data_IF_774502342625
#
_entry.id   IF_774502342625
#
_cell.length_a   1.000
_cell.length_b   1.000
_cell.length_c   1.000
_cell.angle_alpha   90.00
_cell.angle_beta   90.00
_cell.angle_gamma   90.00
#
_symmetry.space_group_name_H-M   'P 1'
#
loop_
_entity.id
_entity.type
_entity.pdbx_description
1 polymer ?
#
# COMPACT_ATOMS: atom_id res chain seq x y z
N UNK A 1 -8.21 34.93 -8.67
CA UNK A 1 -7.31 33.86 -7.90
C UNK A 1 -7.86 32.54 -7.76
N UNK A 2 -6.78 31.64 -8.42
CA UNK A 2 -7.46 30.09 -8.50
C UNK A 2 -6.87 29.39 -7.42
N UNK A 3 -8.20 28.72 -7.01
CA UNK A 3 -7.88 27.72 -5.99
C UNK A 3 -7.39 26.72 -6.97
N UNK A 4 -5.84 26.50 -6.27
CA UNK A 4 -5.28 25.40 -6.69
C UNK A 4 -5.72 24.20 -6.35
N UNK A 5 -6.31 23.33 -6.59
CA UNK A 5 -6.89 22.19 -6.17
C UNK A 5 -5.43 20.75 -5.82
N UNK A 6 -5.88 21.28 -4.60
CA UNK A 6 -4.32 20.35 -3.77
C UNK A 6 -4.41 19.29 -4.25
N UNK A 7 -6.04 18.52 -4.14
CA UNK A 7 -6.16 17.13 -3.90
C UNK A 7 -5.46 15.94 -4.85
N UNK A 8 -5.77 16.79 -6.30
CA UNK A 8 -4.54 15.37 -6.92
C UNK A 8 -3.30 15.39 -6.50
N UNK A 9 -2.43 16.34 -6.18
CA UNK A 9 -1.57 16.46 -6.14
C UNK A 9 -1.12 15.69 -5.06
N UNK A 10 -1.56 16.35 -3.62
CA UNK A 10 -1.25 15.53 -2.18
C UNK A 10 -1.51 14.07 -3.08
N UNK A 11 -2.62 13.35 -3.21
CA UNK A 11 -2.40 12.29 -3.79
C UNK A 11 -1.47 11.30 -4.29
N UNK A 12 -0.95 12.16 -5.16
CA UNK A 12 0.43 11.72 -6.17
C UNK A 12 1.17 11.78 -5.78
N UNK A 13 2.12 12.83 -4.65
CA UNK A 13 2.68 12.63 -4.11
C UNK A 13 2.62 12.10 -2.66
N UNK A 14 1.88 11.40 -1.99
CA UNK A 14 1.54 10.55 -1.04
C UNK A 14 2.00 8.89 -1.97
N UNK A 15 1.53 8.34 -3.16
CA UNK A 15 2.23 7.46 -3.71
C UNK A 15 3.35 7.18 -3.59
N UNK A 16 4.14 8.26 -4.55
CA UNK A 16 5.81 8.00 -4.22
C UNK A 16 6.48 8.04 -3.07
N UNK A 17 5.60 8.71 -2.46
CA UNK A 17 6.14 9.25 -0.76
C UNK A 17 6.36 7.56 -0.53
N UNK A 18 5.45 6.61 -0.07
CA UNK A 18 5.16 5.61 0.11
C UNK A 18 5.60 4.70 -0.47
N UNK A 19 6.31 4.72 -1.98
CA UNK A 19 7.01 4.03 -2.51
C UNK A 19 8.78 4.25 -2.37
N UNK A 20 8.97 5.25 -1.97
CA UNK A 20 10.00 5.61 -1.90
C UNK A 20 10.71 5.14 -0.79
N UNK A 21 9.43 4.95 0.33
CA UNK A 21 10.20 4.82 1.72
C UNK A 21 10.00 3.11 1.77
N UNK A 22 10.14 2.37 1.05
CA UNK A 22 9.42 0.62 0.48
C UNK A 22 11.38 0.32 0.59
N UNK A 23 12.15 1.22 -0.40
CA UNK A 23 13.80 1.20 -0.63
C UNK A 23 13.78 1.18 0.51
N UNK A 24 14.37 1.99 1.40
CA UNK A 24 15.65 2.32 2.39
C UNK A 24 15.14 1.42 3.42
N UNK A 25 13.57 0.68 3.97
CA UNK A 25 13.16 -0.44 4.68
C UNK A 25 13.35 -1.97 4.33
N UNK A 26 13.14 -1.90 3.19
CA UNK A 26 13.42 -3.37 2.51
C UNK A 26 15.20 -3.50 2.90
N UNK A 27 15.77 -2.69 2.36
CA UNK A 27 17.30 -2.83 2.39
C UNK A 27 18.09 -2.33 3.87
N UNK A 28 17.00 -2.29 5.10
CA UNK A 28 17.72 -2.28 5.96
C UNK A 28 18.34 -4.09 6.93
N UNK A 29 16.84 -4.83 7.15
CA UNK A 29 16.83 -5.67 6.79
C UNK A 29 16.64 -5.36 8.88
N UNK A 30 16.92 -5.18 9.61
CA UNK A 30 16.42 -5.14 10.67
C UNK A 30 15.35 -5.22 11.32
N UNK A 31 15.00 -5.98 12.80
CA UNK A 31 13.89 -6.24 12.83
C UNK A 31 13.22 -5.59 13.16
N UNK A 32 13.36 -4.09 13.82
CA UNK A 32 12.30 -2.39 13.40
C UNK A 32 12.16 -2.07 12.30
N UNK A 33 13.30 -2.58 11.45
CA UNK A 33 12.52 -2.18 9.60
C UNK A 33 12.11 -2.96 8.88
N UNK A 34 12.17 -4.34 9.46
CA UNK A 34 10.81 -5.13 9.49
C UNK A 34 9.42 -4.32 9.56
N UNK A 35 9.15 -4.71 10.63
CA UNK A 35 7.76 -3.92 11.56
C UNK A 35 7.48 -2.26 10.36
N UNK A 36 8.16 -1.53 10.63
CA UNK A 36 8.53 -0.03 9.53
C UNK A 36 8.32 -0.59 8.01
N UNK A 37 8.65 -1.73 7.60
CA UNK A 37 8.48 -2.43 5.90
C UNK A 37 7.32 -2.58 6.10
N UNK A 38 6.36 -3.84 6.69
CA UNK A 38 4.91 -4.25 7.28
C UNK A 38 3.97 -2.69 6.65
N UNK A 39 4.19 -1.55 7.83
CA UNK A 39 3.43 -0.63 7.88
C UNK A 39 3.46 0.10 6.46
N UNK A 40 4.70 0.30 5.62
CA UNK A 40 4.76 1.02 4.75
C UNK A 40 4.12 0.43 3.77
N UNK A 41 4.52 -1.04 3.59
CA UNK A 41 3.75 -1.79 2.39
C UNK A 41 2.22 -1.76 2.70
N UNK A 42 1.64 -2.22 3.84
CA UNK A 42 0.39 -1.73 3.96
C UNK A 42 -0.22 -0.80 3.40
N UNK A 43 0.27 0.36 3.45
CA UNK A 43 0.08 1.75 3.28
C UNK A 43 0.29 1.89 1.68
N UNK A 44 0.98 1.37 1.19
CA UNK A 44 1.52 1.49 -0.40
C UNK A 44 0.28 0.84 -0.90
N UNK A 45 0.42 -0.82 -0.70
CA UNK A 45 -0.93 -1.27 -1.23
C UNK A 45 -1.50 -1.29 -1.28
N UNK A 46 -2.24 -0.31 0.01
CA UNK A 46 -4.14 0.55 -0.23
C UNK A 46 -4.37 1.52 -1.20
N UNK A 47 -3.50 2.60 -1.13
CA UNK A 47 -3.43 3.57 -1.94
C UNK A 47 -3.54 2.91 -3.57
N UNK A 48 -2.64 1.69 -3.82
CA UNK A 48 -2.00 1.84 -5.14
C UNK A 48 -3.97 0.72 -5.61
N UNK A 49 -4.34 -0.32 -4.87
CA UNK A 49 -5.70 -0.57 -5.03
C UNK A 49 -6.40 0.09 -5.25
N UNK A 50 -7.01 0.97 -4.27
CA UNK A 50 -7.84 2.35 -4.44
C UNK A 50 -7.53 2.87 -5.53
N UNK A 51 -6.72 3.11 -6.08
CA UNK A 51 -6.86 3.81 -8.03
C UNK A 51 -7.20 2.59 -8.69
N UNK A 52 -6.40 1.67 -8.51
CA UNK A 52 -7.18 0.40 -9.53
C UNK A 52 -8.89 0.22 -9.63
N UNK A 53 -9.04 0.28 -8.56
CA UNK A 53 -10.31 0.48 -8.03
C UNK A 53 -11.61 1.14 -8.64
N UNK A 54 -10.70 2.59 -8.34
CA UNK A 54 -11.24 3.65 -8.95
C UNK A 54 -11.26 3.95 -10.48
N UNK A 55 -10.55 3.23 -10.99
CA UNK A 55 -10.21 3.07 -13.02
C UNK A 55 -11.55 1.90 -13.08
N UNK A 56 -11.42 1.06 -12.39
CA UNK A 56 -12.10 -0.57 -12.66
C UNK A 56 -13.41 -1.06 -12.51
N UNK A 57 -13.57 -0.50 -11.19
CA UNK A 57 -14.95 -0.34 -10.39
C UNK A 57 -16.16 0.52 -10.14
N UNK A 58 -16.80 0.77 -10.79
CA UNK A 58 -17.56 2.07 -11.12
C UNK A 58 -19.14 1.47 -9.90
N UNK A 59 -19.05 0.44 -9.29
CA UNK A 59 -19.95 0.48 -7.86
C UNK A 59 -19.50 1.07 -6.51
N UNK A 60 -19.88 1.93 -5.91
CA UNK A 60 -18.93 2.03 -4.79
C UNK A 60 -18.89 0.64 -3.62
N UNK A 61 -20.15 0.03 -3.33
CA UNK A 61 -20.37 -1.02 -2.89
C UNK A 61 -19.14 -2.07 -3.33
N UNK A 62 -19.07 -2.60 -4.50
CA UNK A 62 -18.56 -3.68 -4.97
C UNK A 62 -16.91 -3.10 -4.49
N UNK A 63 -16.98 -2.07 -5.03
CA UNK A 63 -15.24 -1.47 -4.92
C UNK A 63 -14.57 -1.33 -3.45
N UNK A 64 -15.46 -1.13 -2.85
CA UNK A 64 -15.19 -1.18 -1.34
C UNK A 64 -15.00 -2.84 -0.63
N UNK A 65 -16.01 -3.82 -1.33
CA UNK A 65 -16.39 -5.25 -0.90
C UNK A 65 -14.66 -5.60 -1.34
N UNK A 66 -14.13 -5.76 -2.42
CA UNK A 66 -13.41 -5.92 -3.58
C UNK A 66 -11.91 -5.80 -2.98
N UNK A 67 -11.43 -4.23 -2.63
CA UNK A 67 -11.01 -3.72 -1.89
C UNK A 67 -10.63 -3.64 -0.62
N UNK A 68 -11.02 -4.37 0.40
CA UNK A 68 -11.17 -5.13 1.68
C UNK A 68 -10.58 -6.64 1.17
N UNK A 69 -11.50 -7.22 0.44
CA UNK A 69 -10.99 -8.54 0.25
C UNK A 69 -9.69 -8.44 -0.34
N UNK A 70 -8.98 -8.11 -1.16
CA UNK A 70 -7.96 -7.63 -1.86
C UNK A 70 -7.06 -7.90 -0.86
N UNK A 71 -6.91 -6.73 0.18
CA UNK A 71 -6.15 -6.40 1.62
C UNK A 71 -5.57 -7.55 2.00
N UNK A 72 -6.87 -8.09 2.56
CA UNK A 72 -6.36 -9.57 3.21
C UNK A 72 -6.32 -10.61 2.54
N UNK A 73 -6.15 -10.87 1.24
CA UNK A 73 -5.14 -11.95 0.86
C UNK A 73 -4.03 -11.37 0.23
N UNK A 74 -3.92 -10.08 0.41
CA UNK A 74 -2.62 -9.59 0.82
C UNK A 74 -1.83 -9.82 2.24
N UNK A 75 -2.31 -9.40 2.88
CA UNK A 75 -2.02 -9.49 4.19
C UNK A 75 -1.44 -11.15 4.43
N UNK A 76 -2.44 -12.32 4.30
CA UNK A 76 -2.22 -13.50 4.12
C UNK A 76 -0.80 -13.88 3.55
N UNK A 77 -0.76 -13.34 2.32
CA UNK A 77 0.39 -13.82 1.73
C UNK A 77 1.60 -13.13 2.30
N UNK A 78 1.75 -12.01 2.93
CA UNK A 78 2.53 -11.06 3.17
C UNK A 78 2.97 -12.19 4.57
N UNK A 79 2.33 -12.73 5.37
CA UNK A 79 2.83 -13.06 6.11
C UNK A 79 3.13 -14.72 6.22
N UNK A 80 2.53 -15.68 5.21
CA UNK A 80 3.38 -16.82 4.31
C UNK A 80 5.14 -16.08 3.82
N UNK A 81 5.40 -15.07 2.79
CA UNK A 81 6.47 -14.96 2.99
C UNK A 81 7.43 -14.30 3.81
N UNK A 82 6.66 -13.56 4.92
CA UNK A 82 7.52 -13.36 6.04
C UNK A 82 8.11 -14.27 6.85
N UNK A 83 7.35 -15.79 7.25
CA UNK A 83 8.07 -16.94 7.52
C UNK A 83 9.26 -17.98 7.01
N UNK A 84 8.33 -17.71 5.28
CA UNK A 84 9.60 -18.15 4.42
C UNK A 84 10.98 -17.54 4.55
N UNK A 85 11.07 -15.74 4.75
CA UNK A 85 12.28 -15.23 4.57
C UNK A 85 12.71 -15.09 6.04
N UNK A 86 12.13 -15.55 7.52
CA UNK A 86 12.57 -15.15 8.55
C UNK A 86 12.60 -16.88 9.28
N UNK A 87 12.39 -17.78 9.30
CA UNK A 87 12.35 -19.10 9.35
C UNK A 87 12.82 -19.75 8.15
N UNK A 88 14.65 -20.08 8.41
CA UNK A 88 15.20 -21.04 7.14
C UNK A 88 14.52 -22.59 7.29
#
# INVERSE_FOLDING_TARGET
MTRINKEPLTHWLLQRSTAILLIPTFLSATPSSLIVLNIAMFWHAHIGISEILADYVHNSVTRVFVGTLIQVVILIAMKDFFILLLLP
#
